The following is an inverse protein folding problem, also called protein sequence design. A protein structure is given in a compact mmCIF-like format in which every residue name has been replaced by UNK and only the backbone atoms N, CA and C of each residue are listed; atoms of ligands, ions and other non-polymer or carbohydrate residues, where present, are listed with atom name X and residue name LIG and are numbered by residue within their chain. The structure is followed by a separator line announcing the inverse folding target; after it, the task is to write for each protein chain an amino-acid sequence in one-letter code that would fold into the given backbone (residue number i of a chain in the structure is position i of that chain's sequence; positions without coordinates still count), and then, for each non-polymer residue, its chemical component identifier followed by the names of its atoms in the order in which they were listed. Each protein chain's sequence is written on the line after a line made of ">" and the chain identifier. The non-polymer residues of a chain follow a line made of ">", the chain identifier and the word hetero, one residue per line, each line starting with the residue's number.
data_IF_828070004198
#
_entry.id   IF_828070004198
#
_cell.length_a   1.000
_cell.length_b   1.000
_cell.length_c   1.000
_cell.angle_alpha   90.00
_cell.angle_beta   90.00
_cell.angle_gamma   90.00
#
_symmetry.space_group_name_H-M   'P 1'
#
loop_
_entity.id
_entity.type
_entity.pdbx_description
1 polymer ?
#
# COMPACT_ATOMS: atom_id res chain seq x y z
N UNK A 1 -13.02 -6.78 -32.16
CA UNK A 1 -11.54 -7.35 -32.27
C UNK A 1 -11.93 -7.98 -30.59
N UNK A 2 -12.48 -9.87 -30.51
CA UNK A 2 -12.27 -10.30 -29.00
C UNK A 2 -10.73 -10.09 -28.71
N UNK A 3 -11.12 -9.62 -27.65
CA UNK A 3 -10.01 -9.41 -26.31
C UNK A 3 -9.29 -10.86 -26.35
N UNK A 4 -8.77 -11.80 -27.18
CA UNK A 4 -8.23 -13.16 -27.05
C UNK A 4 -8.66 -14.16 -25.84
N UNK A 5 -9.59 -14.15 -25.91
CA UNK A 5 -10.10 -15.41 -24.92
C UNK A 5 -10.47 -14.70 -23.80
N UNK A 6 -10.49 -13.26 -23.42
CA UNK A 6 -10.52 -12.52 -22.44
C UNK A 6 -12.34 -12.09 -21.92
N UNK A 7 -12.88 -12.33 -23.04
CA UNK A 7 -14.54 -11.92 -22.82
C UNK A 7 -14.82 -10.26 -23.01
N UNK A 8 -15.62 -9.73 -22.93
CA UNK A 8 -15.88 -8.47 -22.72
C UNK A 8 -15.32 -7.56 -21.64
N UNK A 9 -14.90 -6.88 -22.06
CA UNK A 9 -14.49 -5.37 -20.85
C UNK A 9 -15.63 -4.77 -20.41
N UNK A 10 -15.73 -5.20 -18.94
CA UNK A 10 -17.02 -5.08 -18.07
C UNK A 10 -17.07 -3.48 -17.41
N UNK A 11 -15.60 -3.52 -17.06
CA UNK A 11 -14.93 -1.90 -16.37
C UNK A 11 -13.39 -2.16 -16.22
N UNK A 12 -13.06 -0.44 -15.93
CA UNK A 12 -11.72 -0.19 -15.87
C UNK A 12 -11.56 0.68 -15.22
N UNK A 13 -10.49 0.59 -13.99
CA UNK A 13 -10.02 1.76 -13.09
C UNK A 13 -9.09 1.89 -13.58
N UNK A 14 -8.65 3.67 -13.42
CA UNK A 14 -7.59 4.40 -13.55
C UNK A 14 -7.04 4.48 -12.49
N UNK A 15 -5.95 4.06 -11.93
CA UNK A 15 -5.48 4.94 -10.70
C UNK A 15 -4.92 5.99 -11.13
N UNK A 16 -4.63 6.98 -9.78
CA UNK A 16 -4.08 8.28 -9.86
C UNK A 16 -2.09 8.04 -10.44
N UNK A 17 -1.67 8.82 -11.32
CA UNK A 17 -0.05 7.93 -11.67
C UNK A 17 0.88 8.49 -10.15
N UNK A 18 0.93 9.48 -9.73
CA UNK A 18 1.08 9.60 -8.35
C UNK A 18 0.52 10.01 -7.44
N UNK A 19 1.11 9.54 -5.97
CA UNK A 19 0.65 9.40 -4.58
C UNK A 19 1.23 10.78 -4.61
N UNK A 20 -0.14 12.02 -3.70
CA UNK A 20 -0.06 13.29 -3.70
C UNK A 20 1.04 13.32 -2.06
N UNK A 21 1.43 12.21 -1.54
CA UNK A 21 2.73 12.29 -1.05
C UNK A 21 4.31 12.58 -1.42
N UNK A 22 4.14 11.78 -2.77
CA UNK A 22 5.66 11.47 -3.90
C UNK A 22 5.60 12.65 -4.34
N UNK A 23 3.95 13.45 -4.33
CA UNK A 23 4.56 14.65 -5.53
C UNK A 23 5.12 15.80 -4.66
N UNK A 24 4.89 15.47 -3.09
CA UNK A 24 5.48 16.79 -1.87
C UNK A 24 6.83 16.50 -1.42
N UNK A 25 7.16 14.94 -1.94
CA UNK A 25 8.46 14.76 -1.45
C UNK A 25 9.07 15.30 -2.52
N UNK A 26 8.57 14.62 -3.40
CA UNK A 26 9.66 15.97 -4.67
C UNK A 26 9.67 17.62 -4.90
N UNK A 27 8.22 17.81 -4.27
CA UNK A 27 8.57 19.49 -4.28
C UNK A 27 9.62 19.42 -3.27
N UNK A 28 9.44 19.14 -2.34
CA UNK A 28 10.50 19.35 -1.18
C UNK A 28 12.17 19.00 -1.19
N UNK A 29 12.18 18.04 -2.24
CA UNK A 29 13.53 17.72 -2.81
C UNK A 29 14.01 19.00 -4.01
N UNK A 30 13.24 19.18 -4.22
CA UNK A 30 13.11 20.39 -5.57
C UNK A 30 13.85 21.38 -5.14
N UNK A 31 13.21 22.31 -3.97
CA UNK A 31 13.30 23.23 -3.05
C UNK A 31 14.60 23.12 -2.31
N UNK A 32 14.96 22.03 -1.77
CA UNK A 32 16.34 22.20 -1.32
C UNK A 32 17.36 22.14 -1.85
N UNK A 33 17.45 20.75 -3.23
CA UNK A 33 18.07 20.70 -3.91
C UNK A 33 18.74 21.84 -4.49
N UNK A 34 17.62 22.81 -5.59
CA UNK A 34 17.62 23.92 -6.24
C UNK A 34 17.75 25.63 -5.77
N UNK A 35 16.68 25.54 -4.46
CA UNK A 35 16.93 26.87 -4.01
C UNK A 35 17.94 26.83 -2.58
N UNK A 36 17.86 26.12 -1.59
CA UNK A 36 18.44 26.20 -0.38
C UNK A 36 19.93 25.75 -0.48
N UNK A 37 20.10 24.96 -1.76
CA UNK A 37 21.79 24.08 -1.31
C UNK A 37 21.91 25.18 -2.15
N UNK A 38 22.12 25.81 -2.78
CA UNK A 38 23.05 27.01 -3.92
C UNK A 38 23.10 28.39 -2.57
N UNK A 39 22.10 28.36 -1.69
CA UNK A 39 22.03 29.29 -1.19
C UNK A 39 22.85 29.62 -0.38
N UNK A 40 23.16 28.59 0.54
CA UNK A 40 23.55 27.78 1.52
C UNK A 40 25.10 27.50 1.69
N UNK A 41 25.31 26.11 0.80
CA UNK A 41 26.90 25.79 -0.02
C UNK A 41 27.12 26.58 -1.12
N UNK A 42 26.51 27.35 -1.79
CA UNK A 42 27.12 28.05 -2.73
C UNK A 42 28.56 29.17 -2.14
N UNK A 43 28.48 30.08 -1.30
CA UNK A 43 29.76 30.93 -1.29
C UNK A 43 30.61 30.36 -0.86
N UNK A 44 30.36 28.64 -0.12
CA UNK A 44 31.70 28.13 0.30
C UNK A 44 32.09 27.08 -0.83
N UNK A 45 31.51 26.96 -2.23
CA UNK A 45 32.30 26.39 -3.12
C UNK A 45 32.00 25.07 -3.44
N UNK A 46 30.71 24.36 -2.01
CA UNK A 46 30.27 23.38 -1.68
C UNK A 46 28.74 22.87 -2.44
N UNK A 47 28.74 23.92 -3.25
CA UNK A 47 27.26 23.40 -4.32
C UNK A 47 27.94 23.09 -5.84
N UNK A 48 27.79 22.17 -6.97
CA UNK A 48 26.90 20.98 -6.27
C UNK A 48 27.27 20.13 -5.88
N UNK A 49 28.76 19.81 -5.08
CA UNK A 49 29.27 18.51 -4.42
C UNK A 49 29.62 17.56 -5.64
N UNK A 50 29.68 18.20 -6.59
CA UNK A 50 30.46 16.99 -7.70
C UNK A 50 28.72 16.22 -8.22
N UNK A 51 27.69 16.99 -8.27
CA UNK A 51 26.29 16.70 -8.87
C UNK A 51 26.44 15.49 -7.41
N UNK A 52 26.68 15.12 -6.10
CA UNK A 52 26.47 14.36 -5.27
C UNK A 52 24.81 14.82 -4.90
N UNK A 53 24.73 16.47 -4.65
CA UNK A 53 23.43 16.96 -4.44
C UNK A 53 22.16 16.28 -4.72
N UNK A 54 22.08 16.17 -6.31
CA UNK A 54 21.24 15.54 -7.26
C UNK A 54 20.89 14.24 -7.00
N UNK A 55 21.45 13.27 -6.20
CA UNK A 55 21.45 12.00 -6.29
C UNK A 55 19.91 11.84 -4.92
N UNK A 56 19.77 12.70 -4.01
CA UNK A 56 17.85 12.09 -3.45
C UNK A 56 17.08 12.54 -4.65
N UNK A 57 17.03 13.48 -5.43
CA UNK A 57 16.07 13.70 -6.56
C UNK A 57 16.25 12.94 -7.33
N UNK A 58 16.99 11.51 -8.16
CA UNK A 58 17.13 11.04 -8.92
C UNK A 58 16.69 9.34 -8.34
N UNK A 59 16.85 9.34 -7.40
CA UNK A 59 15.96 8.38 -6.31
C UNK A 59 14.60 8.78 -6.56
N UNK A 60 14.08 9.84 -6.00
CA UNK A 60 12.98 10.11 -6.08
C UNK A 60 12.24 9.91 -7.32
N UNK A 61 12.61 10.60 -8.03
CA UNK A 61 12.00 10.32 -10.06
C UNK A 61 11.89 8.79 -10.24
N UNK A 62 13.62 8.30 -9.95
CA UNK A 62 13.44 6.77 -10.31
C UNK A 62 12.16 5.79 -9.82
N UNK A 63 12.04 5.98 -7.85
CA UNK A 63 11.13 5.46 -7.07
C UNK A 63 9.52 5.62 -7.64
N UNK A 64 9.16 6.92 -8.57
CA UNK A 64 7.99 7.47 -8.91
C UNK A 64 7.48 6.56 -10.68
N UNK A 65 8.96 6.47 -11.38
CA UNK A 65 8.81 5.53 -12.18
C UNK A 65 8.51 4.74 -11.97
N UNK A 66 9.50 3.44 -11.18
CA UNK A 66 9.12 2.19 -11.09
C UNK A 66 7.70 2.02 -10.19
N UNK A 67 7.41 2.19 -9.42
CA UNK A 67 6.38 2.53 -8.73
C UNK A 67 4.73 3.06 -8.92
N UNK A 68 5.05 3.47 -10.40
CA UNK A 68 3.94 4.12 -11.31
C UNK A 68 2.55 2.81 -11.78
N UNK A 69 1.76 2.60 -11.22
CA UNK A 69 0.80 1.81 -11.37
C UNK A 69 -0.13 1.71 -13.04
N UNK A 70 -0.39 0.79 -13.25
CA UNK A 70 -0.82 0.37 -14.68
C UNK A 70 -2.59 0.55 -14.16
N UNK A 71 -3.62 0.35 -15.43
CA UNK A 71 -4.97 0.71 -14.96
C UNK A 71 -5.11 -0.85 -14.45
N UNK A 72 -6.45 -1.01 -13.66
CA UNK A 72 -7.28 -2.61 -13.59
C UNK A 72 -7.67 -2.91 -14.78
N UNK A 73 -8.35 -3.96 -15.16
CA UNK A 73 -9.15 -4.16 -16.18
C UNK A 73 -10.09 -4.94 -15.74
N UNK A 74 -11.90 -5.30 -15.45
CA UNK A 74 -12.30 -6.24 -15.25
C UNK A 74 -12.90 -7.26 -16.71
N UNK A 75 -12.83 -8.00 -17.22
CA UNK A 75 -13.25 -8.68 -18.15
C UNK A 75 -14.22 -9.84 -17.32
N UNK A 76 -15.34 -10.93 -18.69
CA UNK A 76 -15.90 -11.56 -18.90
C UNK A 76 -15.45 -12.69 -17.78
N UNK A 77 -14.62 -12.95 -18.41
CA UNK A 77 -13.55 -14.36 -17.93
C UNK A 77 -12.92 -13.87 -16.77
N UNK A 78 -11.75 -12.93 -16.66
CA UNK A 78 -11.13 -12.88 -15.57
C UNK A 78 -10.40 -11.45 -15.26
N UNK A 79 -9.57 -10.60 -14.57
CA UNK A 79 -9.36 -9.49 -14.32
C UNK A 79 -7.85 -9.44 -14.53
N UNK A 80 -7.47 -7.98 -14.95
CA UNK A 80 -6.28 -7.57 -15.18
C UNK A 80 -5.50 -6.85 -13.75
N UNK A 81 -4.79 -7.45 -13.01
CA UNK A 81 -4.06 -6.16 -11.82
C UNK A 81 -3.49 -4.98 -11.96
N UNK A 82 -3.48 -4.57 -11.40
CA UNK A 82 -2.92 -2.95 -11.03
C UNK A 82 -1.25 -3.53 -10.68
N UNK A 83 -0.48 -3.26 -11.15
CA UNK A 83 0.85 -3.72 -11.09
C UNK A 83 2.24 -2.40 -11.00
N UNK A 84 2.92 -2.14 -10.22
CA UNK A 84 4.02 -1.57 -10.40
C UNK A 84 4.82 -1.74 -11.53
N UNK A 85 5.60 -0.80 -12.56
CA UNK A 85 6.27 -1.19 -13.50
C UNK A 85 7.22 -2.28 -13.26
N UNK A 86 8.22 -1.94 -12.08
CA UNK A 86 9.15 -2.99 -11.22
C UNK A 86 8.56 -4.11 -11.13
N UNK A 87 7.27 -4.37 -10.99
CA UNK A 87 6.56 -5.71 -10.93
C UNK A 87 6.41 -6.64 -12.41
N UNK A 88 6.03 -5.59 -13.46
CA UNK A 88 5.70 -5.66 -14.81
C UNK A 88 7.04 -6.35 -15.94
N UNK A 89 8.15 -5.20 -15.51
CA UNK A 89 9.60 -5.37 -15.66
C UNK A 89 9.80 -7.23 -15.66
N UNK A 90 9.52 -7.32 -14.33
CA UNK A 90 10.12 -8.99 -13.62
C UNK A 90 9.01 -9.78 -14.59
N UNK A 91 8.03 -9.45 -15.12
CA UNK A 91 7.53 -10.48 -15.65
C UNK A 91 5.98 -11.37 -14.87
N UNK A 92 5.93 -11.01 -14.08
CA UNK A 92 4.79 -11.61 -13.14
C UNK A 92 3.45 -11.56 -13.88
N UNK A 93 2.15 -12.38 -14.32
CA UNK A 93 1.50 -12.67 -14.43
C UNK A 93 0.18 -11.22 -14.37
N UNK A 94 -0.26 -10.31 -15.30
CA UNK A 94 -1.54 -9.66 -14.78
C UNK A 94 -2.78 -9.90 -14.92
N UNK A 95 -2.61 -11.13 -15.38
CA UNK A 95 -4.37 -10.90 -16.15
C UNK A 95 -4.09 -12.61 -15.42
N UNK A 96 -5.61 -12.70 -14.45
CA UNK A 96 -5.78 -14.35 -13.33
C UNK A 96 -7.33 -13.97 -14.14
N UNK A 97 -7.60 -15.45 -14.81
CA UNK A 97 -8.80 -15.62 -15.16
C UNK A 97 -9.79 -16.27 -13.54
N UNK A 98 -10.96 -15.83 -14.16
CA UNK A 98 -12.11 -16.46 -12.89
C UNK A 98 -11.37 -17.76 -12.87
N UNK A 99 -11.49 -18.95 -13.49
CA UNK A 99 -11.57 -19.94 -13.48
C UNK A 99 -10.37 -20.53 -12.40
N UNK A 100 -9.46 -19.67 -12.08
CA UNK A 100 -8.31 -19.84 -11.30
C UNK A 100 -8.37 -19.11 -10.33
N UNK A 101 -9.45 -18.34 -9.96
CA UNK A 101 -9.47 -17.82 -8.70
C UNK A 101 -10.22 -18.88 -7.79
N UNK A 102 -10.56 -18.77 -6.71
CA UNK A 102 -10.75 -19.47 -5.64
C UNK A 102 -11.63 -18.53 -4.25
N UNK A 103 -11.60 -17.33 -4.09
CA UNK A 103 -12.28 -16.43 -3.70
C UNK A 103 -11.91 -14.70 -3.88
N UNK A 104 -12.91 -13.96 -4.00
CA UNK A 104 -12.96 -12.39 -4.33
C UNK A 104 -13.13 -11.72 -3.27
N UNK A 105 -12.90 -10.93 -2.82
CA UNK A 105 -13.72 -10.17 -1.66
C UNK A 105 -13.24 -8.85 -1.00
N UNK A 106 -13.68 -8.48 -0.60
CA UNK A 106 -13.20 -6.43 0.23
C UNK A 106 -12.27 -7.06 0.62
N UNK A 107 -11.27 -6.16 0.87
CA UNK A 107 -9.58 -6.37 1.83
C UNK A 107 -8.98 -5.29 1.95
N UNK A 108 -9.78 -5.10 3.18
CA UNK A 108 -9.09 -3.92 3.91
C UNK A 108 -7.44 -4.06 3.81
N UNK A 109 -6.90 -2.90 3.39
CA UNK A 109 -4.75 -2.46 4.02
C UNK A 109 -4.79 -1.22 4.15
N UNK A 110 -3.54 -1.12 4.21
CA UNK A 110 -3.01 -0.08 5.28
C UNK A 110 -2.28 0.33 3.84
N UNK A 111 -2.27 1.65 3.38
CA UNK A 111 -1.54 2.35 3.23
C UNK A 111 -0.69 2.39 3.88
N UNK A 112 0.62 2.13 4.21
CA UNK A 112 1.53 2.47 5.46
C UNK A 112 1.83 3.93 5.04
N UNK A 113 1.02 4.77 6.01
CA UNK A 113 1.38 5.79 6.11
C UNK A 113 3.03 6.12 6.65
N UNK A 114 3.13 4.71 7.74
CA UNK A 114 4.54 4.43 8.20
C UNK A 114 5.47 4.31 7.14
N UNK A 115 5.64 4.19 6.01
CA UNK A 115 6.39 4.37 4.63
C UNK A 115 7.26 5.72 4.23
N UNK A 116 6.59 6.97 5.15
CA UNK A 116 6.55 8.10 4.45
C UNK A 116 6.38 9.17 5.90
N UNK A 117 5.47 8.63 6.85
CA UNK A 117 6.10 9.59 8.22
C UNK A 117 5.51 8.63 9.13
N UNK A 118 5.97 7.70 10.12
CA UNK A 118 5.79 7.19 11.31
C UNK A 118 4.65 8.19 12.08
N UNK A 119 4.07 9.62 12.11
CA UNK A 119 3.17 10.16 12.97
C UNK A 119 1.92 9.86 11.76
N UNK A 120 2.12 9.54 10.56
CA UNK A 120 0.81 8.90 10.18
C UNK A 120 0.38 7.67 10.45
N UNK A 121 0.98 6.55 11.05
CA UNK A 121 0.77 5.45 11.70
C UNK A 121 0.35 5.65 13.33
N UNK A 122 0.26 6.72 13.90
CA UNK A 122 0.52 6.33 15.31
C UNK A 122 -1.32 7.20 15.07
N UNK A 123 -2.18 7.65 14.28
CA UNK A 123 -3.41 8.00 14.43
C UNK A 123 -4.29 6.99 14.11
N UNK A 124 -3.66 5.64 13.67
CA UNK A 124 -4.56 4.36 13.81
C UNK A 124 -5.76 4.58 11.94
N UNK A 125 -5.34 6.12 11.10
CA UNK A 125 -6.72 6.24 10.80
C UNK A 125 -6.98 6.24 8.99
N UNK A 126 -6.45 5.50 8.41
CA UNK A 126 -5.99 5.29 6.81
C UNK A 126 -6.34 3.58 6.83
N UNK A 127 -7.33 2.46 7.00
CA UNK A 127 -7.62 1.72 6.55
C UNK A 127 -8.39 1.46 5.27
N UNK A 128 -7.52 1.74 3.81
CA UNK A 128 -8.35 1.34 2.88
C UNK A 128 -9.37 0.03 2.37
N UNK A 129 -10.05 0.75 1.47
CA UNK A 129 -10.85 -0.74 1.09
C UNK A 129 -9.96 -1.17 0.16
N UNK A 130 -9.64 -2.32 -0.68
CA UNK A 130 -9.19 -2.74 -1.77
C UNK A 130 -9.84 -4.01 -2.13
N UNK A 131 -9.53 -5.02 -3.14
CA UNK A 131 -10.14 -6.06 -3.67
C UNK A 131 -8.86 -7.17 -3.42
N UNK A 132 -9.29 -8.65 -2.13
CA UNK A 132 -8.46 -9.62 -2.15
C UNK A 132 -8.87 -10.67 -3.41
N UNK A 133 -8.10 -11.11 -3.67
CA UNK A 133 -7.86 -12.32 -4.66
C UNK A 133 -7.06 -13.47 -4.29
N UNK A 134 -8.03 -14.41 -3.97
CA UNK A 134 -7.01 -15.79 -3.24
C UNK A 134 -7.34 -17.01 -4.92
N UNK A 135 -6.28 -17.05 -5.38
CA UNK A 135 -5.95 -18.07 -6.39
C UNK A 135 -6.35 -19.71 -5.82
N UNK A 136 -6.50 -20.47 -6.50
CA UNK A 136 -6.18 -22.06 -6.20
C UNK A 136 -5.45 -22.71 -5.61
N UNK A 137 -3.87 -21.55 -6.34
CA UNK A 137 -2.67 -22.37 -5.91
C UNK A 137 -1.95 -21.53 -4.86
N UNK A 138 -3.26 -21.17 -3.94
CA UNK A 138 -3.09 -20.27 -2.31
C UNK A 138 -2.28 -18.72 -2.87
N UNK A 139 -2.29 -18.29 -3.79
CA UNK A 139 -1.43 -16.96 -3.98
C UNK A 139 -2.54 -15.56 -3.69
N UNK A 140 -1.99 -15.10 -3.03
CA UNK A 140 -3.25 -13.90 -2.51
C UNK A 140 -2.22 -12.66 -2.93
N UNK A 141 -3.71 -11.79 -3.49
CA UNK A 141 -3.79 -11.07 -4.53
C UNK A 141 -4.24 -9.26 -3.84
N UNK A 142 -3.61 -8.11 -4.00
CA UNK A 142 -4.34 -7.24 -3.21
C UNK A 142 -4.14 -6.65 -4.13
N UNK A 143 -5.91 -5.98 -5.17
CA UNK A 143 -5.92 -4.66 -5.61
C UNK A 143 -5.56 -3.51 -4.93
N UNK A 144 -4.98 -2.37 -4.61
CA UNK A 144 -5.38 -1.61 -4.48
C UNK A 144 -5.97 -0.11 -5.22
N UNK A 145 -6.91 0.81 -4.51
CA UNK A 145 -7.50 1.66 -4.90
C UNK A 145 -6.89 3.04 -4.56
N UNK A 146 -6.98 4.16 -5.12
CA UNK A 146 -6.44 5.06 -4.95
C UNK A 146 -7.68 5.99 -3.80
N UNK A 147 -7.44 6.16 -2.67
CA UNK A 147 -8.48 6.82 -1.88
C UNK A 147 -9.40 8.43 -2.64
N UNK A 148 -10.39 7.98 -2.55
CA UNK A 148 -11.21 9.32 -3.05
C UNK A 148 -10.55 10.41 -2.09
N UNK A 149 -10.12 11.50 -2.87
CA UNK A 149 -10.03 12.75 -2.27
C UNK A 149 -10.82 12.82 -1.06
N UNK A 150 -10.08 13.66 0.26
CA UNK A 150 -10.41 14.20 1.03
C UNK A 150 -12.03 14.56 1.86
N UNK A 151 -12.92 13.67 1.06
CA UNK A 151 -14.44 13.95 1.53
C UNK A 151 -14.76 12.57 2.73
N UNK A 152 -14.68 13.14 4.01
CA UNK A 152 -15.30 12.80 4.70
C UNK A 152 -14.71 11.12 4.92
N UNK A 153 -13.52 10.49 5.52
CA UNK A 153 -13.28 9.35 6.28
C UNK A 153 -13.55 8.23 5.84
N UNK A 154 -14.36 8.11 4.50
CA UNK A 154 -14.72 6.97 4.02
C UNK A 154 -13.41 5.83 3.22
N UNK A 155 -13.74 5.00 3.76
CA UNK A 155 -12.64 3.64 3.59
C UNK A 155 -12.98 3.33 2.35
N UNK A 156 -14.08 3.46 1.74
CA UNK A 156 -14.42 3.41 -0.10
C UNK A 156 -14.15 4.18 -0.40
N UNK A 157 -12.96 3.35 -1.81
CA UNK A 157 -13.11 4.65 -2.89
C UNK A 157 -14.04 4.37 -3.87
N UNK A 158 -14.31 5.25 -4.87
CA UNK A 158 -15.25 4.97 -5.89
C UNK A 158 -14.89 3.93 -6.99
N UNK A 159 -13.88 4.43 -7.20
CA UNK A 159 -13.44 3.44 -7.89
C UNK A 159 -13.58 1.87 -7.47
N UNK A 160 -13.19 1.75 -6.38
CA UNK A 160 -13.52 0.06 -5.68
C UNK A 160 -15.12 -0.33 -5.42
N UNK A 161 -15.58 0.56 -5.13
CA UNK A 161 -17.52 0.53 -5.04
C UNK A 161 -17.76 0.51 -6.76
N UNK A 162 -17.25 0.78 -7.59
CA UNK A 162 -17.57 0.38 -8.77
C UNK A 162 -16.77 -1.05 -9.23
N UNK A 163 -15.82 -1.09 -9.04
CA UNK A 163 -14.76 -2.37 -9.40
C UNK A 163 -15.56 -3.29 -8.80
N UNK A 164 -16.06 -3.66 -7.87
CA UNK A 164 -16.44 -4.48 -6.74
C UNK A 164 -17.80 -4.46 -6.97
N UNK A 165 -18.80 -3.61 -7.18
CA UNK A 165 -20.32 -3.88 -7.89
C UNK A 165 -20.42 -4.68 -9.16
N UNK A 166 -18.99 -4.34 -10.32
CA UNK A 166 -19.03 -4.92 -11.47
C UNK A 166 -18.91 -6.70 -11.20
N UNK A 167 -17.56 -6.65 -10.48
CA UNK A 167 -17.87 -8.21 -9.94
C UNK A 167 -18.48 -8.92 -9.61
N UNK A 168 -19.16 -8.21 -8.53
CA UNK A 168 -20.22 -9.04 -7.77
C UNK A 168 -21.71 -9.09 -8.73
N UNK A 169 -21.64 -8.42 -9.32
CA UNK A 169 -22.70 -8.51 -10.76
C UNK A 169 -22.22 -9.13 -11.61
N UNK A 170 -21.55 -9.97 -12.17
CA UNK A 170 -20.57 -11.02 -12.89
C UNK A 170 -20.79 -12.13 -12.56
N UNK A 171 -20.76 -11.88 -10.89
CA UNK A 171 -20.60 -13.64 -10.17
C UNK A 171 -22.03 -13.93 -10.08
N UNK A 172 -22.92 -13.32 -9.82
CA UNK A 172 -24.33 -13.49 -9.62
C UNK A 172 -24.84 -13.83 -10.94
N UNK A 173 -24.78 -12.94 -11.85
CA UNK A 173 -25.03 -13.73 -13.64
C UNK A 173 -24.18 -14.86 -14.06
N UNK A 174 -23.75 -15.42 -13.48
CA UNK A 174 -23.50 -16.74 -13.81
C UNK A 174 -23.55 -17.66 -12.79
N UNK A 175 -24.16 -17.39 -11.78
CA UNK A 175 -24.19 -18.09 -10.50
C UNK A 175 -23.26 -18.64 -10.24
N UNK A 176 -22.38 -18.29 -9.78
CA UNK A 176 -20.78 -18.61 -9.35
C UNK A 176 -20.65 -17.58 -7.96
N UNK A 177 -20.22 -18.55 -6.93
CA UNK A 177 -19.85 -17.91 -5.72
C UNK A 177 -18.16 -17.03 -5.82
N UNK A 178 -18.81 -16.09 -4.75
CA UNK A 178 -17.42 -15.45 -4.77
C UNK A 178 -16.58 -15.76 -3.82
N UNK A 179 -17.04 -16.32 -2.39
CA UNK A 179 -15.90 -16.90 -1.88
C UNK A 179 -16.44 -18.86 -1.07
N UNK A 180 -15.77 -19.67 -1.41
CA UNK A 180 -15.44 -20.86 -1.39
C UNK A 180 -15.16 -21.40 0.41
N UNK A 181 -14.61 -20.48 0.75
CA UNK A 181 -13.31 -20.42 1.68
C UNK A 181 -13.93 -20.06 3.53
N UNK A 182 -14.83 -19.29 3.31
CA UNK A 182 -14.95 -18.78 4.35
C UNK A 182 -15.70 -19.72 5.38
N UNK A 183 -14.98 -19.19 6.61
CA UNK A 183 -15.51 -19.56 7.81
C UNK A 183 -16.41 -19.03 8.49
N UNK A 184 -17.34 -19.76 9.47
CA UNK A 184 -18.37 -19.40 10.04
C UNK A 184 -17.76 -18.91 11.24
N UNK A 185 -17.81 -17.98 11.72
CA UNK A 185 -17.88 -17.23 13.21
C UNK A 185 -18.47 -16.62 14.11
N UNK A 186 -18.59 -17.05 15.17
CA UNK A 186 -19.65 -16.60 16.30
C UNK A 186 -19.70 -14.98 16.76
N UNK A 187 -21.06 -13.94 16.96
CA UNK A 187 -20.56 -12.60 17.77
C UNK A 187 -19.58 -12.37 18.15
N UNK A 188 -19.22 -13.24 19.42
CA UNK A 188 -18.19 -12.87 20.62
C UNK A 188 -16.91 -13.32 19.62
N UNK A 189 -16.78 -14.16 18.93
CA UNK A 189 -15.16 -14.85 17.87
C UNK A 189 -15.24 -12.86 16.88
N UNK A 190 -16.17 -12.70 16.72
CA UNK A 190 -16.24 -11.01 15.43
C UNK A 190 -16.11 -10.05 16.21
N UNK A 191 -16.51 -10.02 17.67
CA UNK A 191 -15.79 -8.60 18.64
C UNK A 191 -14.83 -8.97 18.82
N UNK A 192 -13.73 -10.51 19.07
CA UNK A 192 -13.03 -9.90 19.53
C UNK A 192 -11.75 -9.45 18.40
N UNK A 193 -12.05 -10.09 17.15
CA UNK A 193 -11.63 -9.95 16.40
C UNK A 193 -11.48 -8.16 15.96
N UNK A 194 -12.74 -7.73 15.90
CA UNK A 194 -12.72 -6.25 16.09
C UNK A 194 -12.12 -5.48 17.13
N UNK A 195 -12.21 -6.04 18.20
CA UNK A 195 -11.30 -5.38 19.01
C UNK A 195 -9.75 -5.41 19.05
N UNK A 196 -9.64 -6.24 18.41
CA UNK A 196 -7.78 -6.86 18.23
C UNK A 196 -7.38 -5.78 17.16
N UNK A 197 -7.99 -5.55 16.39
CA UNK A 197 -7.67 -4.93 14.98
C UNK A 197 -7.76 -3.47 14.96
N UNK A 198 -8.87 -3.11 16.25
CA UNK A 198 -8.47 -1.61 16.82
C UNK A 198 -7.15 -0.99 17.58
N UNK A 199 -6.14 -1.89 17.94
CA UNK A 199 -5.25 -1.70 18.57
C UNK A 199 -4.09 -0.85 17.94
N UNK A 200 -3.48 0.08 18.24
CA UNK A 200 -2.41 0.81 17.48
C UNK A 200 -1.44 0.33 16.98
N UNK A 201 -1.03 0.13 15.88
CA UNK A 201 0.15 -0.41 15.24
C UNK A 201 1.60 -0.32 15.93
N UNK A 202 1.89 1.12 15.79
CA UNK A 202 2.92 1.34 17.30
C UNK A 202 2.66 2.54 18.03
N UNK A 203 3.04 2.17 19.12
CA UNK A 203 2.68 3.15 20.12
C UNK A 203 3.70 4.58 19.82
N UNK A 204 2.73 5.92 20.26
CA UNK A 204 3.45 7.60 20.20
C UNK A 204 5.00 7.34 20.34
N UNK A 205 5.07 6.33 21.90
CA UNK A 205 7.13 6.49 22.07
C UNK A 205 7.70 5.90 20.72
N UNK A 206 7.00 5.12 20.26
CA UNK A 206 7.95 4.06 19.36
C UNK A 206 8.13 4.99 18.09
N UNK A 207 7.44 5.87 17.77
CA UNK A 207 7.02 6.91 16.52
C UNK A 207 8.00 8.06 16.84
N UNK A 208 8.29 8.73 17.85
CA UNK A 208 8.84 9.41 18.87
C UNK A 208 10.96 9.44 18.81
N UNK A 209 10.73 7.81 19.34
CA UNK A 209 12.16 7.05 19.31
C UNK A 209 12.81 7.24 17.39
N UNK A 210 11.93 6.75 16.74
CA UNK A 210 11.97 6.06 15.53
C UNK A 210 12.25 7.93 14.79
N UNK A 211 11.59 9.06 14.89
CA UNK A 211 11.82 10.37 14.21
C UNK A 211 13.31 10.50 15.12
N UNK A 212 13.42 10.74 16.25
CA UNK A 212 14.82 11.78 17.33
C UNK A 212 16.39 10.59 16.71
N UNK A 213 16.04 9.51 16.72
CA UNK A 213 17.07 8.45 16.92
C UNK A 213 18.16 8.59 16.14
N UNK A 214 17.72 9.34 14.81
CA UNK A 214 18.28 8.83 13.60
C UNK A 214 19.41 10.30 13.77
N UNK A 215 18.91 11.48 13.42
CA UNK A 215 20.03 12.76 14.27
C UNK A 215 20.54 12.36 15.24
N UNK A 216 20.08 11.70 16.72
CA UNK A 216 21.17 11.58 17.51
C UNK A 216 22.09 10.74 17.52
N UNK A 217 22.05 9.66 16.53
CA UNK A 217 23.11 8.70 16.16
C UNK A 217 24.33 9.39 15.22
N UNK A 218 23.81 10.16 14.33
CA UNK A 218 24.56 10.84 13.58
C UNK A 218 25.63 11.89 14.78
N UNK A 219 25.13 12.61 15.08
CA UNK A 219 25.82 13.65 16.08
C UNK A 219 26.85 12.99 16.98
N UNK A 220 25.93 11.65 17.40
CA UNK A 220 27.15 11.41 18.67
C UNK A 220 27.87 10.47 17.89
N UNK A 221 27.66 9.83 16.50
CA UNK A 221 29.03 9.52 15.86
C UNK A 221 29.78 10.40 15.31
N UNK A 222 29.56 11.75 15.25
CA UNK A 222 30.22 12.69 14.23
C UNK A 222 31.35 13.47 16.07
N UNK A 223 30.75 13.49 17.09
CA UNK A 223 31.37 13.76 18.48
C UNK A 223 32.68 12.86 18.73
N UNK A 224 32.11 11.33 18.41
CA UNK A 224 33.14 10.04 19.05
C UNK A 224 34.23 10.40 17.65
N UNK A 225 34.15 10.54 16.65
CA UNK A 225 34.94 10.82 15.34
C UNK A 225 35.45 11.81 15.30
N UNK A 226 35.32 13.11 15.95
CA UNK A 226 36.15 14.09 16.21
C UNK A 226 36.96 14.02 17.20
N UNK A 227 36.55 13.13 18.76
CA UNK A 227 37.44 12.81 19.87
C UNK A 227 38.73 12.10 19.25
N UNK A 228 38.90 10.93 18.22
CA UNK A 228 39.26 10.43 17.45
C UNK A 228 40.28 11.31 16.43
N UNK A 229 39.96 12.23 16.15
CA UNK A 229 40.58 13.03 15.09
C UNK A 229 40.53 12.21 13.86
N UNK A 230 39.41 11.82 13.42
CA UNK A 230 39.33 10.90 12.00
C UNK A 230 38.41 12.37 11.36
N UNK A 231 39.75 12.46 10.04
CA UNK A 231 38.74 12.66 9.35
C UNK A 231 37.63 12.64 8.20
N UNK A 232 36.76 13.42 8.38
CA UNK A 232 35.76 12.92 7.81
C UNK A 232 35.63 12.69 5.47
N UNK A 233 35.39 12.03 5.89
CA UNK A 233 35.91 11.05 4.07
C UNK A 233 34.16 10.93 3.64
N UNK A 234 34.17 10.85 2.51
CA UNK A 234 32.95 9.97 1.84
C UNK A 234 32.45 8.89 2.35
N UNK A 235 33.16 7.67 3.02
CA UNK A 235 33.35 6.70 3.19
C UNK A 235 32.91 6.73 4.95
N UNK A 236 33.45 7.50 5.65
CA UNK A 236 32.84 7.77 6.71
C UNK A 236 31.39 8.54 6.88
N UNK A 237 31.26 9.37 6.08
CA UNK A 237 29.87 9.73 5.92
C UNK A 237 28.68 8.29 5.54
N UNK A 238 29.40 7.89 4.50
CA UNK A 238 28.41 6.96 4.37
C UNK A 238 27.57 5.84 5.37
N UNK A 239 28.97 5.36 6.21
CA UNK A 239 28.82 4.80 7.54
C UNK A 239 28.06 5.29 8.34
N UNK A 240 28.08 6.69 8.95
CA UNK A 240 27.53 7.28 9.81
C UNK A 240 25.74 7.40 9.63
N UNK A 241 25.52 7.36 7.71
CA UNK A 241 23.97 7.50 7.50
C UNK A 241 23.97 6.23 7.44
N UNK A 242 24.49 4.86 7.32
CA UNK A 242 24.06 3.47 7.09
C UNK A 242 23.73 2.89 8.85
N UNK A 243 24.65 3.78 9.77
CA UNK A 243 24.79 3.25 11.10
C UNK A 243 22.66 4.33 11.51
N UNK A 244 22.38 5.33 11.44
CA UNK A 244 21.81 6.10 11.38
C UNK A 244 20.28 5.64 10.71
N UNK A 245 20.20 5.04 9.58
CA UNK A 245 19.09 4.56 9.23
C UNK A 245 18.91 3.02 9.22
N UNK A 246 19.62 2.33 10.16
CA UNK A 246 19.25 0.81 10.60
C UNK A 246 18.08 0.81 11.38
N UNK A 247 17.85 1.77 12.60
CA UNK A 247 16.87 1.73 13.30
C UNK A 247 15.90 2.04 12.71
N UNK A 248 15.54 3.10 12.05
CA UNK A 248 14.15 3.23 11.04
C UNK A 248 13.47 2.09 10.62
N UNK A 249 14.79 1.38 9.95
CA UNK A 249 14.04 0.69 8.66
C UNK A 249 13.99 -0.77 9.73
N UNK A 250 14.39 -1.06 10.88
CA UNK A 250 13.92 -2.10 11.98
C UNK A 250 12.66 -1.67 11.90
N UNK A 251 12.21 -0.57 12.42
CA UNK A 251 11.12 -0.03 12.83
C UNK A 251 9.89 -0.54 11.61
N UNK A 252 10.39 0.11 10.45
CA UNK A 252 9.46 -0.26 9.56
C UNK A 252 9.10 -1.66 8.99
N UNK A 253 9.98 -2.56 8.97
CA UNK A 253 9.58 -3.25 8.83
C UNK A 253 8.80 -4.32 9.89
N UNK A 254 9.16 -3.84 11.22
CA UNK A 254 7.93 -4.75 12.36
C UNK A 254 6.87 -3.93 12.26
N UNK A 255 6.68 -2.86 11.72
CA UNK A 255 5.07 -1.95 11.47
C UNK A 255 4.40 -2.65 10.38
N UNK A 256 5.45 -3.29 9.48
CA UNK A 256 5.14 -3.90 8.67
C UNK A 256 4.75 -5.41 8.29
N UNK A 257 4.85 -6.22 9.45
CA UNK A 257 4.42 -7.40 10.03
C UNK A 257 3.23 -7.76 10.65
N UNK A 258 3.14 -6.24 11.54
CA UNK A 258 1.89 -5.97 12.41
C UNK A 258 0.76 -6.03 11.42
N UNK A 259 1.00 -4.88 10.35
CA UNK A 259 -0.04 -4.37 9.56
C UNK A 259 -0.65 -5.70 8.78
N UNK A 260 0.60 -6.49 8.28
CA UNK A 260 0.07 -7.91 7.99
C UNK A 260 -0.69 -8.61 8.64
N UNK A 261 -0.20 -9.05 9.63
CA UNK A 261 -1.28 -9.94 11.03
C UNK A 261 -2.27 -9.25 10.76
N UNK A 262 -2.34 -7.84 10.73
CA UNK A 262 -3.93 -6.79 11.18
C UNK A 262 -4.91 -7.21 9.42
N UNK A 263 -4.30 -7.33 8.80
CA UNK A 263 -4.86 -7.33 7.25
C UNK A 263 -5.36 -8.62 7.30
N UNK A 264 -4.70 -9.76 7.31
CA UNK A 264 -5.04 -11.15 7.78
C UNK A 264 -5.80 -11.12 8.36
N UNK A 265 -6.56 -10.86 9.88
CA UNK A 265 -7.57 -10.45 10.46
C UNK A 265 -8.98 -9.96 10.12
N UNK A 266 -8.44 -9.08 9.34
CA UNK A 266 -9.47 -8.14 8.55
C UNK A 266 -10.29 -8.88 7.20
N UNK A 267 -8.99 -9.48 6.77
CA UNK A 267 -9.82 -10.46 5.25
C UNK A 267 -10.38 -11.35 5.64
N UNK A 268 -10.49 -12.21 6.88
CA UNK A 268 -11.37 -13.49 7.45
C UNK A 268 -12.65 -12.53 7.37
N UNK A 269 -12.69 -11.33 8.36
CA UNK A 269 -13.78 -10.89 8.16
C UNK A 269 -14.41 -10.24 7.54
N UNK A 270 -13.82 -10.36 6.57
CA UNK A 270 -14.83 -9.64 5.48
C UNK A 270 -14.98 -10.81 4.24
N UNK A 271 -14.47 -11.78 4.37
CA UNK A 271 -15.09 -13.28 3.76
C UNK A 271 -16.87 -13.50 4.51
N UNK A 272 -16.03 -13.52 5.66
CA UNK A 272 -17.52 -13.63 6.77
C UNK A 272 -18.80 -12.60 6.16
N UNK A 273 -18.79 -11.84 6.19
CA UNK A 273 -19.34 -10.71 5.77
C UNK A 273 -19.98 -10.74 4.27
N UNK A 274 -19.02 -10.93 3.66
CA UNK A 274 -19.36 -10.89 2.00
C UNK A 274 -20.14 -12.40 1.63
N UNK A 275 -19.69 -13.92 2.84
CA UNK A 275 -20.95 -14.74 2.61
C UNK A 275 -22.16 -14.29 2.87
N UNK A 276 -22.13 -13.63 4.46
CA UNK A 276 -23.61 -13.51 4.80
C UNK A 276 -24.21 -12.17 3.71
N UNK A 277 -24.02 -11.72 3.17
CA UNK A 277 -24.27 -10.99 1.95
C UNK A 277 -25.25 -11.63 1.05
N UNK A 278 -24.11 -12.49 0.37
CA UNK A 278 -24.33 -13.85 -0.60
C UNK A 278 -25.61 -14.17 -0.24
N UNK A 279 -25.63 -14.46 1.06
CA UNK A 279 -26.80 -15.63 1.69
C UNK A 279 -27.74 -14.77 1.47
N UNK A 280 -27.97 -13.54 2.33
CA UNK A 280 -29.01 -12.49 2.08
C UNK A 280 -29.65 -12.22 0.84
N UNK A 281 -28.81 -12.35 0.12
CA UNK A 281 -29.37 -11.97 -1.19
C UNK A 281 -30.19 -12.71 -1.95
N UNK A 282 -29.49 -14.63 -1.88
CA UNK A 282 -30.25 -15.62 -2.62
C UNK A 282 -31.70 -15.85 -2.13
N UNK A 283 -31.42 -15.61 -0.52
CA UNK A 283 -32.41 -15.92 -0.10
C UNK A 283 -33.77 -14.84 -0.11
N UNK A 284 -33.51 -13.33 -0.52
CA UNK A 284 -34.43 -12.71 -0.79
C UNK A 284 -34.87 -13.13 -2.35
N UNK A 285 -34.29 -13.79 -3.46
CA UNK A 285 -33.94 -13.79 -4.51
C UNK A 285 -35.42 -14.99 -4.92
N UNK A 286 -34.88 -15.90 -4.01
CA UNK A 286 -35.80 -17.26 -3.69
C UNK A 286 -36.94 -16.83 -3.38
N UNK A 287 -37.40 -16.06 -2.66
CA UNK A 287 -38.97 -15.59 -2.24
C UNK A 287 -39.59 -14.54 -3.45
N UNK A 288 -39.06 -13.73 -4.44
CA UNK A 288 -39.91 -13.32 -5.72
C UNK A 288 -40.83 -14.95 -6.46
N UNK A 289 -41.87 -14.69 -6.17
CA UNK A 289 -42.96 -15.68 -6.82
C UNK A 289 -42.20 -15.33 -8.69
N UNK A 290 -41.95 -16.87 -9.17
CA UNK A 290 -41.42 -16.97 -10.85
C UNK A 290 -42.78 -16.16 -11.50
N UNK A 291 -42.31 -15.10 -11.80
CA UNK A 291 -43.92 -14.89 -13.01
C UNK A 291 -44.61 -15.97 -14.23
#
# INVERSE_FOLDING_TARGET
>A
MENGGRGALLYAYRPIPANPMAVALLLLVLVVTFGIGPLVAGPEGLWPLGGLCFAPLAVVLLAMALFKPNPTYVFEHGIEISLPLWRRMVGRPRYIPWSDVRDVYPRSYEVAGSFLSPFASSAGTLVHTGIGIETKEGRRILIRFTPGSIRAFRAESRGYQETMRVIRDRFARRHERMITTAKSYSDTEVLAMQSQTRQPLVRIEGVFTAFFLPPSIVIVLLIILQGFHVGLTAAIILIVLFFALVPPAISMVRTLQQSERRNGILSELAKFQEQLRERSEQATDGAKPQP
#
